data_IF_883466915842
#
_entry.id   IF_883466915842
#
_cell.length_a   1.000
_cell.length_b   1.000
_cell.length_c   1.000
_cell.angle_alpha   90.00
_cell.angle_beta   90.00
_cell.angle_gamma   90.00
#
_symmetry.space_group_name_H-M   'P 1'
#
loop_
_entity.id
_entity.type
_entity.pdbx_description
1 polymer ?
#
# COMPACT_ATOMS: atom_id res chain seq x y z
N UNK A 1 17.16 -52.69 -29.27
CA UNK A 1 16.81 -51.41 -30.08
C UNK A 1 16.17 -50.97 -28.51
N UNK A 2 17.31 -49.81 -28.11
CA UNK A 2 17.25 -49.17 -26.81
C UNK A 2 16.52 -47.99 -26.90
N UNK A 3 15.46 -47.29 -26.72
CA UNK A 3 15.09 -46.36 -27.27
C UNK A 3 15.54 -44.98 -26.17
N UNK A 4 15.96 -44.27 -26.81
CA UNK A 4 17.00 -43.24 -26.33
C UNK A 4 15.29 -42.04 -25.99
N UNK A 5 15.53 -42.41 -24.51
CA UNK A 5 14.18 -40.98 -24.00
C UNK A 5 15.28 -39.66 -24.00
N UNK A 6 14.43 -38.95 -24.51
CA UNK A 6 14.74 -37.56 -25.10
C UNK A 6 14.89 -36.74 -23.44
N UNK A 7 16.01 -36.09 -22.69
CA UNK A 7 15.96 -35.08 -21.72
C UNK A 7 15.04 -34.57 -21.96
N UNK A 8 14.02 -34.24 -21.85
CA UNK A 8 13.55 -32.82 -21.17
C UNK A 8 14.47 -31.49 -20.87
N UNK A 9 14.56 -30.50 -21.82
CA UNK A 9 14.98 -29.39 -21.64
C UNK A 9 15.36 -29.14 -19.81
N UNK A 10 16.27 -28.95 -19.26
CA UNK A 10 16.35 -28.58 -17.61
C UNK A 10 16.18 -27.31 -17.92
N UNK A 11 14.54 -26.78 -16.96
CA UNK A 11 14.30 -25.57 -16.02
C UNK A 11 15.84 -25.08 -16.10
N UNK A 12 16.38 -23.99 -16.97
CA UNK A 12 17.49 -23.61 -16.51
C UNK A 12 16.99 -22.39 -14.93
N UNK A 13 17.69 -22.68 -13.80
CA UNK A 13 17.83 -22.40 -12.54
C UNK A 13 17.42 -20.59 -12.27
N UNK A 14 16.11 -20.60 -12.40
CA UNK A 14 15.88 -19.01 -11.60
C UNK A 14 16.77 -18.87 -10.53
N UNK A 15 18.12 -17.84 -10.74
CA UNK A 15 18.95 -17.37 -10.40
C UNK A 15 18.55 -16.06 -9.25
N UNK A 16 18.41 -16.39 -8.26
CA UNK A 16 19.28 -15.07 -7.14
C UNK A 16 18.27 -13.76 -7.49
N UNK A 17 18.32 -13.16 -6.14
CA UNK A 17 17.09 -11.86 -5.87
C UNK A 17 17.35 -10.73 -7.10
N UNK A 18 18.75 -10.34 -7.27
CA UNK A 18 18.68 -9.53 -8.47
C UNK A 18 18.22 -9.88 -9.84
N UNK A 19 18.10 -11.41 -9.76
CA UNK A 19 17.12 -11.75 -11.72
C UNK A 19 15.85 -11.26 -11.47
N UNK A 20 15.27 -11.85 -10.11
CA UNK A 20 13.64 -11.83 -10.19
C UNK A 20 13.46 -10.06 -9.95
N UNK A 21 14.26 -9.48 -9.00
CA UNK A 21 14.22 -8.03 -9.33
C UNK A 21 13.69 -7.48 -10.88
N UNK A 22 15.01 -7.64 -11.66
CA UNK A 22 15.03 -7.25 -12.77
C UNK A 22 13.64 -7.77 -13.81
N UNK A 23 13.54 -8.79 -13.62
CA UNK A 23 12.16 -9.32 -14.36
C UNK A 23 10.76 -9.59 -13.77
N UNK A 24 10.97 -8.55 -12.56
CA UNK A 24 9.27 -8.30 -12.00
C UNK A 24 9.51 -6.50 -12.04
N UNK A 25 11.00 -5.58 -11.99
CA UNK A 25 10.20 -4.67 -12.61
C UNK A 25 10.40 -4.35 -14.01
N UNK A 26 11.10 -5.58 -14.65
CA UNK A 26 10.55 -5.18 -16.55
C UNK A 26 9.54 -5.63 -16.84
N UNK A 27 8.72 -6.45 -15.68
CA UNK A 27 7.38 -6.66 -16.25
C UNK A 27 6.49 -5.42 -15.47
N UNK A 28 6.86 -5.11 -14.23
CA UNK A 28 5.78 -3.65 -14.18
C UNK A 28 5.84 -2.34 -14.67
N UNK A 29 7.27 -2.02 -15.26
CA UNK A 29 6.87 -0.90 -16.18
C UNK A 29 6.54 -0.84 -17.52
N UNK A 30 6.51 -2.62 -18.42
CA UNK A 30 5.92 -2.75 -19.57
C UNK A 30 4.49 -3.24 -19.48
N UNK A 31 4.25 -3.87 -18.38
CA UNK A 31 2.82 -3.96 -18.32
C UNK A 31 2.12 -3.24 -16.73
N UNK A 32 1.84 -2.13 -17.04
CA UNK A 32 1.25 -1.21 -16.03
C UNK A 32 -0.07 -1.21 -15.66
N UNK A 33 -1.08 -2.20 -16.40
CA UNK A 33 -2.72 -2.55 -16.75
C UNK A 33 -2.24 -4.19 -15.98
N UNK A 34 -1.49 -4.66 -15.92
CA UNK A 34 -1.31 -6.01 -14.98
C UNK A 34 -1.98 -5.73 -13.14
N UNK A 35 -2.96 -6.21 -13.34
CA UNK A 35 -3.46 -5.44 -11.88
C UNK A 35 -2.88 -6.03 -10.23
N UNK A 36 -2.50 -7.28 -10.99
CA UNK A 36 -1.84 -8.40 -9.60
C UNK A 36 -0.96 -7.49 -8.35
N UNK A 37 -1.54 -7.86 -7.36
CA UNK A 37 -0.48 -7.07 -6.28
C UNK A 37 1.04 -7.33 -6.57
N UNK A 38 1.40 -6.41 -6.03
CA UNK A 38 2.93 -6.45 -5.98
C UNK A 38 3.64 -7.87 -5.08
N UNK A 39 2.78 -7.57 -3.46
CA UNK A 39 3.23 -8.59 -2.49
C UNK A 39 3.02 -10.19 -3.18
N UNK A 40 2.11 -10.40 -4.02
CA UNK A 40 1.70 -11.59 -5.05
C UNK A 40 2.70 -12.42 -5.76
N UNK A 41 2.97 -11.08 -6.52
CA UNK A 41 4.53 -11.29 -7.30
C UNK A 41 5.49 -11.66 -6.84
N UNK A 42 6.13 -10.77 -5.64
CA UNK A 42 7.08 -11.05 -5.06
C UNK A 42 6.88 -12.47 -4.34
N UNK A 43 6.04 -13.16 -3.95
CA UNK A 43 5.47 -14.32 -3.18
C UNK A 43 5.91 -15.39 -4.42
N UNK A 44 5.10 -15.06 -5.14
CA UNK A 44 5.43 -16.34 -6.36
C UNK A 44 6.78 -16.71 -6.87
N UNK A 45 6.76 -15.51 -7.20
CA UNK A 45 8.89 -15.69 -7.76
C UNK A 45 9.37 -16.63 -7.02
N UNK A 46 9.30 -15.78 -5.55
CA UNK A 46 10.39 -16.43 -4.35
C UNK A 46 10.26 -17.90 -3.80
N UNK A 47 8.41 -18.42 -4.19
CA UNK A 47 8.04 -19.98 -4.64
C UNK A 47 8.78 -21.03 -5.20
N UNK A 48 8.75 -19.86 -6.95
CA UNK A 48 9.01 -20.80 -7.97
C UNK A 48 10.25 -20.96 -8.20
N UNK A 49 11.44 -19.95 -7.40
CA UNK A 49 12.87 -19.60 -7.77
C UNK A 49 13.65 -20.19 -6.21
N UNK A 50 12.54 -20.76 -5.43
CA UNK A 50 13.35 -21.63 -3.96
C UNK A 50 13.96 -20.14 -3.42
N UNK A 51 13.93 -19.38 -3.22
CA UNK A 51 14.58 -18.04 -2.59
C UNK A 51 14.40 -18.54 -1.09
N UNK A 52 15.85 -18.26 -0.29
CA UNK A 52 15.91 -18.31 1.01
C UNK A 52 15.12 -17.36 1.75
N UNK A 53 15.34 -17.19 2.70
CA UNK A 53 14.47 -15.83 3.61
C UNK A 53 15.03 -14.55 3.21
N UNK A 54 16.45 -14.13 3.36
CA UNK A 54 17.75 -13.43 2.88
C UNK A 54 17.10 -12.70 1.68
N UNK A 55 17.31 -13.94 0.45
CA UNK A 55 17.26 -13.37 -0.57
C UNK A 55 16.07 -13.07 -1.52
N UNK A 56 14.74 -13.47 -0.43
CA UNK A 56 13.42 -12.73 -0.83
C UNK A 56 12.85 -11.78 -0.11
N UNK A 57 13.79 -11.35 0.82
CA UNK A 57 13.96 -9.87 1.48
C UNK A 57 14.66 -9.16 0.45
N UNK A 58 15.78 -9.48 0.10
CA UNK A 58 16.52 -8.54 -1.00
C UNK A 58 15.68 -8.37 -2.43
N UNK A 59 15.12 -9.59 -2.55
CA UNK A 59 14.10 -9.14 -4.20
C UNK A 59 13.39 -8.05 -3.75
N UNK A 60 12.47 -8.16 -2.47
CA UNK A 60 11.53 -7.05 -1.91
C UNK A 60 12.00 -5.61 -1.98
N UNK A 61 12.94 -5.73 -0.95
CA UNK A 61 13.55 -4.57 -0.87
C UNK A 61 14.36 -3.66 -2.30
N UNK A 62 14.68 -4.15 -3.37
CA UNK A 62 15.30 -4.00 -4.46
C UNK A 62 14.34 -3.31 -5.30
N UNK A 63 13.08 -4.40 -5.44
CA UNK A 63 11.40 -3.72 -6.35
C UNK A 63 11.32 -2.90 -5.76
N UNK A 64 10.92 -2.91 -4.17
CA UNK A 64 9.73 -1.69 -3.52
C UNK A 64 10.85 -0.17 -3.96
N UNK A 65 12.45 -0.48 -3.52
CA UNK A 65 13.19 0.49 -3.50
C UNK A 65 13.46 1.15 -4.88
N UNK A 66 13.58 0.53 -5.81
CA UNK A 66 13.34 1.25 -7.37
C UNK A 66 12.36 1.60 -7.73
N UNK A 67 10.86 1.14 -7.13
CA UNK A 67 9.56 1.71 -7.88
C UNK A 67 9.48 3.07 -6.80
N UNK A 68 10.18 2.89 -5.64
CA UNK A 68 9.62 4.37 -5.13
C UNK A 68 10.54 5.47 -5.45
N UNK A 69 11.77 5.12 -5.80
CA UNK A 69 12.70 5.91 -6.64
C UNK A 69 13.37 5.94 -7.85
N UNK A 70 12.32 5.14 -8.67
CA UNK A 70 13.04 5.32 -10.60
C UNK A 70 12.89 6.02 -11.15
N UNK A 71 12.22 7.32 -10.61
CA UNK A 71 12.54 9.23 -11.63
C UNK A 71 13.82 9.27 -10.82
N UNK A 72 14.29 9.62 -9.20
CA UNK A 72 15.37 10.02 -8.89
C UNK A 72 16.52 9.24 -9.39
N UNK A 73 16.69 8.00 -9.62
CA UNK A 73 17.96 6.97 -9.75
C UNK A 73 18.23 7.49 -11.14
N UNK A 74 16.97 7.85 -11.91
CA UNK A 74 17.21 8.46 -13.79
C UNK A 74 17.80 9.61 -13.33
N UNK A 75 17.18 10.25 -12.64
CA UNK A 75 18.21 11.94 -12.30
C UNK A 75 19.99 11.65 -11.92
N UNK A 76 20.23 10.82 -11.13
CA UNK A 76 21.46 10.42 -10.38
C UNK A 76 21.90 9.82 -11.68
N UNK A 77 21.39 9.22 -13.00
CA UNK A 77 22.54 8.40 -13.84
C UNK A 77 22.40 9.37 -15.14
N UNK A 78 21.59 10.56 -15.47
CA UNK A 78 21.69 11.37 -16.50
C UNK A 78 22.84 11.75 -16.94
N UNK A 79 23.81 12.25 -15.68
CA UNK A 79 25.18 12.75 -16.04
C UNK A 79 26.60 11.78 -16.66
N UNK A 80 26.10 10.23 -16.24
CA UNK A 80 26.54 9.20 -16.91
C UNK A 80 26.73 8.35 -18.51
N UNK A 81 25.38 9.02 -18.75
CA UNK A 81 24.60 8.37 -19.69
C UNK A 81 24.38 9.79 -20.91
N UNK A 82 25.23 9.22 -22.19
CA UNK A 82 25.45 9.88 -23.05
C UNK A 82 23.91 10.35 -24.26
N UNK A 83 22.87 9.43 -24.26
CA UNK A 83 21.61 9.07 -25.18
C UNK A 83 20.90 8.22 -24.46
N UNK A 84 20.61 8.80 -22.95
CA UNK A 84 19.65 8.04 -22.26
C UNK A 84 18.45 7.31 -22.88
N UNK A 85 17.61 7.74 -23.79
CA UNK A 85 16.37 7.28 -24.71
C UNK A 85 16.56 6.32 -25.45
N UNK A 86 18.11 5.80 -25.62
CA UNK A 86 18.43 4.75 -26.52
C UNK A 86 18.81 3.75 -25.79
N UNK A 87 18.49 3.55 -24.73
CA UNK A 87 18.47 2.15 -23.55
C UNK A 87 17.53 1.27 -23.63
N UNK A 88 17.97 -0.11 -23.61
CA UNK A 88 16.83 -1.16 -23.84
C UNK A 88 15.93 -0.69 -21.79
N UNK A 89 14.78 -1.09 -21.99
CA UNK A 89 14.09 -1.29 -20.92
C UNK A 89 15.06 -1.84 -19.89
N UNK A 90 15.08 -3.14 -20.34
CA UNK A 90 16.12 -3.99 -18.73
C UNK A 90 17.54 -3.75 -18.77
N UNK A 91 18.25 -3.01 -19.47
CA UNK A 91 19.31 -2.28 -19.17
C UNK A 91 18.96 -0.94 -18.48
N UNK A 92 18.02 -0.52 -18.82
CA UNK A 92 17.65 1.17 -17.67
C UNK A 92 17.41 -0.22 -16.17
N UNK A 93 16.39 -0.68 -16.00
CA UNK A 93 16.79 -1.52 -14.90
C UNK A 93 17.31 -2.12 -13.81
N UNK A 94 18.66 -2.19 -15.18
CA UNK A 94 19.89 -2.71 -14.28
C UNK A 94 20.90 -1.75 -13.43
N UNK A 95 20.64 -0.85 -14.69
CA UNK A 95 21.65 0.52 -14.00
C UNK A 95 20.86 1.04 -12.63
N UNK A 96 18.89 1.34 -12.67
CA UNK A 96 18.02 1.87 -11.42
C UNK A 96 18.72 0.83 -10.64
N UNK A 97 18.75 -0.56 -10.73
CA UNK A 97 19.49 -1.41 -9.82
C UNK A 97 20.41 -1.70 -8.77
N UNK A 98 21.62 -1.23 -9.92
CA UNK A 98 23.01 -1.11 -8.92
C UNK A 98 22.90 0.02 -8.99
N UNK A 99 22.51 1.62 -9.02
CA UNK A 99 22.67 2.63 -8.80
C UNK A 99 21.46 2.60 -7.38
N UNK A 100 20.59 2.02 -7.27
CA UNK A 100 19.94 1.99 -5.94
C UNK A 100 20.60 1.24 -5.16
N UNK A 101 21.18 -0.32 -5.19
CA UNK A 101 22.09 -0.77 -3.81
C UNK A 101 23.42 -0.20 -3.66
N UNK A 102 23.85 1.18 -4.35
CA UNK A 102 25.12 1.67 -4.33
C UNK A 102 24.77 2.98 -3.34
N UNK A 103 23.59 3.60 -3.86
CA UNK A 103 23.23 4.66 -3.09
C UNK A 103 22.55 4.75 -2.30
N UNK A 104 21.63 3.60 -1.93
CA UNK A 104 20.89 3.15 -0.50
C UNK A 104 20.73 1.88 0.55
N UNK A 105 21.95 1.10 0.01
CA UNK A 105 22.04 -0.13 0.73
C UNK A 105 23.16 0.06 1.37
N UNK A 106 23.41 0.18 2.48
CA UNK A 106 25.11 0.63 3.31
C UNK A 106 25.39 -0.85 3.47
N UNK A 107 24.80 -1.74 3.63
CA UNK A 107 25.00 -3.49 4.03
C UNK A 107 25.99 -4.14 2.70
N UNK A 108 25.55 -3.23 1.75
CA UNK A 108 26.11 -4.54 0.30
C UNK A 108 27.64 -3.38 -0.23
N UNK A 109 28.43 -3.88 -0.24
CA UNK A 109 29.87 -3.30 -1.13
C UNK A 109 29.66 -3.37 -2.48
N UNK A 110 29.52 -1.70 -2.94
CA UNK A 110 29.23 -1.21 -4.16
C UNK A 110 29.86 -2.15 -5.61
N UNK A 111 30.89 -2.58 -4.98
CA UNK A 111 32.24 -3.41 -5.97
C UNK A 111 31.56 -5.08 -6.02
N UNK A 112 30.42 -5.15 -5.08
CA UNK A 112 29.45 -6.70 -5.54
C UNK A 112 28.64 -6.10 -6.26
N UNK A 113 27.76 -5.41 -6.20
CA UNK A 113 26.73 -4.70 -6.55
C UNK A 113 26.77 -5.14 -8.16
N UNK A 114 28.17 -4.15 -8.50
CA UNK A 114 29.15 -3.89 -10.10
C UNK A 114 29.01 -5.13 -10.60
N UNK A 115 29.65 -6.37 -9.73
CA UNK A 115 30.26 -7.73 -10.43
C UNK A 115 28.84 -8.22 -11.14
N UNK A 116 27.89 -8.73 -9.99
CA UNK A 116 26.78 -8.80 -9.78
C UNK A 116 26.14 -8.67 -11.07
N UNK A 117 25.76 -7.43 -10.98
CA UNK A 117 24.83 -6.87 -12.06
C UNK A 117 25.94 -6.88 -13.86
N UNK A 118 26.87 -7.04 -13.81
CA UNK A 118 27.62 -6.80 -15.01
C UNK A 118 27.52 -8.41 -15.38
N UNK A 119 28.15 -9.23 -14.69
CA UNK A 119 27.77 -10.79 -14.76
C UNK A 119 26.20 -10.90 -15.52
N UNK A 120 25.33 -10.76 -14.72
CA UNK A 120 24.16 -10.70 -15.26
C UNK A 120 23.94 -10.29 -16.79
N UNK A 121 24.24 -9.04 -16.88
CA UNK A 121 24.32 -8.52 -18.35
C UNK A 121 24.97 -9.37 -18.69
N UNK A 122 26.32 -9.56 -18.76
CA UNK A 122 26.81 -10.36 -20.00
C UNK A 122 26.49 -11.66 -20.12
N UNK A 123 25.86 -12.36 -19.39
CA UNK A 123 25.22 -13.92 -19.29
C UNK A 123 23.21 -13.66 -20.31
N UNK A 124 22.58 -12.35 -20.36
CA UNK A 124 21.76 -12.14 -20.83
C UNK A 124 21.70 -11.65 -21.87
N UNK A 125 22.22 -10.66 -22.29
CA UNK A 125 22.33 -9.18 -23.39
C UNK A 125 24.00 -9.03 -23.71
N UNK A 126 24.62 -9.58 -23.61
CA UNK A 126 25.88 -9.95 -24.51
C UNK A 126 27.51 -9.06 -23.51
N UNK A 127 28.11 -9.36 -24.03
CA UNK A 127 29.60 -8.54 -23.59
C UNK A 127 29.66 -7.07 -23.48
N UNK A 128 29.09 -6.47 -25.00
CA UNK A 128 28.78 -4.94 -24.92
C UNK A 128 28.24 -4.53 -24.25
N UNK A 129 26.94 -4.90 -23.63
CA UNK A 129 25.99 -4.64 -22.81
C UNK A 129 26.57 -4.35 -21.56
N UNK A 130 27.19 -5.12 -20.94
CA UNK A 130 27.80 -5.89 -19.36
C UNK A 130 29.28 -4.65 -19.42
N UNK A 131 29.79 -4.24 -20.78
CA UNK A 131 30.81 -3.36 -20.94
C UNK A 131 30.33 -2.09 -20.44
N UNK A 132 29.17 -1.43 -20.95
CA UNK A 132 28.10 -0.27 -20.74
C UNK A 132 27.70 -0.09 -19.38
N UNK A 133 26.79 -1.21 -18.39
CA UNK A 133 26.40 -1.64 -17.01
C UNK A 133 28.02 -1.28 -16.23
N UNK A 134 29.22 -2.24 -16.49
CA UNK A 134 30.11 -1.66 -15.82
C UNK A 134 30.17 -0.29 -15.64
N UNK A 135 30.89 0.22 -16.64
CA UNK A 135 31.69 1.53 -16.94
C UNK A 135 30.36 2.83 -16.39
N UNK A 136 29.52 2.90 -16.52
CA UNK A 136 28.43 3.49 -15.90
C UNK A 136 28.55 3.36 -14.26
N UNK A 137 28.03 2.26 -13.55
CA UNK A 137 27.74 1.48 -12.41
C UNK A 137 29.10 2.20 -11.41
N UNK A 138 30.23 1.66 -11.92
CA UNK A 138 31.83 2.43 -11.55
C UNK A 138 32.01 3.86 -11.96
N UNK A 139 31.42 4.40 -12.06
CA UNK A 139 30.92 6.08 -12.44
C UNK A 139 29.88 6.37 -11.17
N UNK A 140 29.17 5.71 -11.26
CA UNK A 140 27.98 6.44 -9.98
C UNK A 140 29.04 5.73 -8.70
N UNK A 141 29.86 4.45 -8.67
CA UNK A 141 29.96 4.23 -7.29
C UNK A 141 31.22 5.12 -6.74
N UNK A 142 32.41 5.66 -8.16
CA UNK A 142 33.04 6.69 -7.88
C UNK A 142 32.85 8.16 -7.54
N UNK A 143 31.40 8.71 -7.81
CA UNK A 143 30.90 9.82 -7.45
C UNK A 143 29.89 9.48 -6.65
N UNK A 144 29.83 8.40 -5.32
CA UNK A 144 28.68 7.78 -4.55
C UNK A 144 28.72 9.16 -3.57
N UNK A 145 29.37 8.77 -2.89
CA UNK A 145 29.18 10.59 -1.69
C UNK A 145 28.72 11.85 -2.54
N UNK A 146 29.03 12.22 -3.42
CA UNK A 146 28.36 13.50 -3.85
C UNK A 146 26.69 13.65 -4.80
N UNK A 147 26.50 12.07 -4.93
CA UNK A 147 25.23 11.34 -5.50
C UNK A 147 24.33 11.88 -4.08
N UNK A 148 24.97 11.05 -3.08
CA UNK A 148 24.41 10.99 -2.02
C UNK A 148 24.01 12.13 -1.30
N UNK A 149 24.84 13.03 -1.50
CA UNK A 149 24.25 14.38 -0.29
C UNK A 149 23.12 15.13 -1.46
N UNK A 150 23.65 15.60 -2.71
CA UNK A 150 22.75 16.10 -3.34
C UNK A 150 21.53 15.16 -3.69
N UNK A 151 21.16 14.07 -3.22
CA UNK A 151 19.87 13.44 -3.05
C UNK A 151 19.04 13.45 -2.07
N UNK A 152 20.15 13.85 -0.67
CA UNK A 152 19.78 13.79 0.98
C UNK A 152 18.97 15.29 0.94
N UNK A 153 20.21 16.43 0.04
CA UNK A 153 19.27 17.52 -0.14
C UNK A 153 17.77 17.61 -1.23
N UNK A 154 17.81 16.89 -2.24
CA UNK A 154 16.60 16.48 -2.39
C UNK A 154 15.92 16.66 -1.92
N UNK A 155 15.99 15.17 -0.76
CA UNK A 155 14.63 14.55 0.10
C UNK A 155 14.34 15.74 1.35
N UNK A 156 15.71 16.28 1.60
CA UNK A 156 15.17 17.39 2.81
C UNK A 156 14.46 18.21 2.12
N UNK A 157 14.33 18.96 0.90
CA UNK A 157 13.41 19.69 0.27
C UNK A 157 12.22 19.48 0.23
N UNK A 158 12.15 18.43 -0.22
CA UNK A 158 10.63 17.29 -0.23
C UNK A 158 9.74 17.55 0.91
N UNK A 159 10.52 17.13 2.43
CA UNK A 159 10.20 16.77 3.65
C UNK A 159 9.62 18.50 3.93
N UNK A 160 10.53 19.55 3.78
CA UNK A 160 10.22 20.77 4.34
C UNK A 160 9.72 21.74 3.65
N UNK A 161 8.68 20.64 2.38
CA UNK A 161 7.82 21.15 1.41
C UNK A 161 8.76 22.42 0.55
N UNK A 162 9.86 22.16 0.21
CA UNK A 162 10.15 23.71 -0.78
C UNK A 162 10.06 22.78 -2.28
N UNK A 163 9.42 22.20 -2.45
CA UNK A 163 9.76 21.47 -4.11
C UNK A 163 7.73 22.22 -4.65
N UNK A 164 8.70 22.70 -6.09
CA UNK A 164 7.42 22.39 -7.09
C UNK A 164 6.94 21.35 -7.50
N UNK A 165 5.99 21.00 -8.19
CA UNK A 165 4.91 19.84 -8.61
C UNK A 165 5.99 18.96 -9.55
N UNK A 166 6.97 19.68 -10.23
CA UNK A 166 8.03 18.65 -11.07
C UNK A 166 9.11 18.47 -10.21
N UNK A 167 9.33 18.93 -9.22
CA UNK A 167 10.32 18.33 -7.96
C UNK A 167 10.25 17.99 -7.29
N UNK A 168 8.77 17.43 -6.95
CA UNK A 168 8.18 16.48 -5.99
C UNK A 168 8.04 14.79 -6.82
N UNK A 169 7.73 15.03 -8.10
CA UNK A 169 7.09 14.47 -9.47
C UNK A 169 8.30 13.64 -9.37
N UNK A 170 9.87 14.28 -9.69
CA UNK A 170 11.25 13.49 -9.51
C UNK A 170 11.06 12.91 -8.31
N UNK A 171 11.88 13.96 -6.95
CA UNK A 171 12.08 13.46 -6.40
C UNK A 171 10.99 12.36 -5.57
N UNK A 172 10.00 11.71 -5.62
CA UNK A 172 9.10 10.76 -4.67
C UNK A 172 8.81 9.86 -5.91
N UNK A 173 9.08 10.62 -7.38
CA UNK A 173 8.70 9.14 -8.52
C UNK A 173 7.48 9.09 -8.93
N UNK A 174 6.34 10.36 -8.57
CA UNK A 174 5.01 10.23 -8.80
C UNK A 174 4.50 10.35 -10.13
N UNK A 175 3.71 10.13 -11.06
CA UNK A 175 3.50 10.78 -12.21
C UNK A 175 3.23 12.56 -12.02
N UNK A 176 3.35 13.38 -13.17
CA UNK A 176 3.41 14.44 -13.14
C UNK A 176 1.95 15.61 -12.59
N UNK A 177 1.03 14.55 -13.40
CA UNK A 177 -0.20 14.85 -13.11
C UNK A 177 -0.72 15.29 -11.69
N UNK A 178 -0.30 13.95 -10.96
CA UNK A 178 -0.71 13.76 -9.42
C UNK A 178 0.00 14.76 -8.87
N UNK A 179 1.40 14.55 -8.86
CA UNK A 179 1.99 15.83 -8.12
C UNK A 179 1.49 17.13 -8.66
N UNK A 180 0.82 17.24 -9.46
CA UNK A 180 0.43 18.66 -10.01
C UNK A 180 -1.19 19.00 -8.85
N UNK A 181 -1.83 17.94 -9.32
CA UNK A 181 -3.59 17.62 -8.24
C UNK A 181 -3.19 17.98 -7.11
N UNK A 182 -1.94 16.99 -6.57
CA UNK A 182 -1.63 17.36 -4.88
C UNK A 182 -1.33 18.72 -4.67
N UNK A 183 -0.46 19.48 -5.12
CA UNK A 183 -0.32 21.14 -4.94
C UNK A 183 -1.14 21.57 -5.24
N UNK A 184 -2.30 21.54 -6.22
CA UNK A 184 -3.32 22.50 -6.30
C UNK A 184 -4.16 22.08 -5.47
N UNK A 185 -4.83 20.92 -4.48
CA UNK A 185 -5.54 20.89 -4.11
C UNK A 185 -5.12 20.73 -2.56
N UNK A 186 -4.04 20.23 -1.70
CA UNK A 186 -3.55 20.62 -0.60
C UNK A 186 -2.30 22.07 -0.12
N UNK A 187 -1.99 22.06 -1.20
CA UNK A 187 -0.90 23.84 -1.66
C UNK A 187 0.67 22.82 -1.23
N UNK A 188 1.77 23.59 -1.64
CA UNK A 188 2.97 23.08 -2.22
C UNK A 188 3.51 22.38 -0.75
N UNK A 189 3.47 22.97 0.65
CA UNK A 189 3.77 22.22 1.62
C UNK A 189 3.27 21.13 2.48
N UNK A 190 1.93 20.81 2.30
CA UNK A 190 1.34 19.39 2.40
C UNK A 190 1.64 18.71 1.10
N UNK A 191 1.32 18.97 -0.45
CA UNK A 191 1.40 17.84 -1.15
C UNK A 191 2.87 17.68 -1.32
N UNK A 192 4.18 18.14 -0.75
CA UNK A 192 5.39 17.37 -0.73
C UNK A 192 5.81 16.37 1.01
N UNK A 193 5.48 17.01 1.61
CA UNK A 193 4.80 15.93 2.81
C UNK A 193 4.16 14.80 2.23
N UNK A 194 2.65 14.88 1.79
CA UNK A 194 2.17 13.26 1.40
C UNK A 194 3.32 12.81 -0.22
N UNK A 195 3.71 13.56 -0.87
CA UNK A 195 4.88 12.77 -1.67
C UNK A 195 6.06 11.87 -0.70
N UNK A 196 6.44 12.64 0.10
CA UNK A 196 7.71 12.59 0.73
C UNK A 196 7.00 11.26 1.92
N UNK A 197 5.91 11.18 2.44
CA UNK A 197 5.61 9.92 3.05
C UNK A 197 5.29 8.57 1.78
N UNK A 198 5.56 8.96 0.91
CA UNK A 198 5.36 7.35 -0.48
C UNK A 198 6.49 6.92 -0.53
N UNK A 199 7.36 7.29 -0.14
CA UNK A 199 9.13 7.23 -0.07
C UNK A 199 9.30 6.17 1.72
N UNK A 200 8.70 6.13 1.87
CA UNK A 200 8.80 5.47 3.14
C UNK A 200 8.65 3.81 3.01
N UNK A 201 9.29 3.39 4.34
CA UNK A 201 8.51 1.69 4.41
C UNK A 201 7.22 1.49 5.25
N UNK A 202 6.31 1.55 4.87
CA UNK A 202 5.03 1.24 6.01
C UNK A 202 5.77 0.40 7.36
N UNK A 203 5.81 1.26 8.29
CA UNK A 203 5.72 0.10 9.43
C UNK A 203 4.45 -0.96 9.78
N UNK A 204 4.95 -1.88 10.29
CA UNK A 204 3.96 -3.12 10.45
C UNK A 204 2.98 -2.41 11.97
N UNK A 205 1.82 -2.30 11.99
CA UNK A 205 0.76 -2.09 12.71
C UNK A 205 -0.57 -3.29 13.00
N UNK A 206 -0.82 -3.06 14.61
CA UNK A 206 -1.03 -4.37 14.75
C UNK A 206 -2.24 -3.60 15.53
N UNK A 207 -3.65 -4.37 15.59
CA UNK A 207 -4.96 -3.89 16.41
C UNK A 207 -5.00 -5.14 17.31
N UNK A 208 -5.30 -4.56 18.84
CA UNK A 208 -5.49 -5.49 19.71
C UNK A 208 -6.99 -6.27 19.41
N UNK A 209 -7.81 -7.38 20.06
CA UNK A 209 -8.82 -8.00 19.61
C UNK A 209 -9.46 -7.18 21.15
N UNK A 210 -10.42 -6.22 21.16
CA UNK A 210 -11.22 -5.32 21.90
C UNK A 210 -12.20 -6.35 22.43
N UNK A 211 -12.64 -6.74 21.78
CA UNK A 211 -13.45 -7.96 22.67
C UNK A 211 -13.00 -8.93 23.40
N UNK A 212 -11.96 -9.21 23.75
CA UNK A 212 -11.14 -9.77 24.78
C UNK A 212 -10.49 -8.91 26.10
N UNK A 213 -10.96 -9.35 26.87
CA UNK A 213 -10.76 -8.81 28.14
C UNK A 213 -8.93 -8.63 28.70
N UNK A 214 -8.19 -8.44 27.48
CA UNK A 214 -6.83 -8.45 28.15
C UNK A 214 -6.45 -7.43 27.11
N UNK A 215 -7.35 -6.87 25.98
CA UNK A 215 -6.88 -6.46 24.82
C UNK A 215 -6.24 -4.71 24.93
N UNK A 216 -7.12 -4.05 26.10
CA UNK A 216 -5.77 -2.78 26.75
C UNK A 216 -4.75 -3.43 27.23
N UNK A 217 -4.38 -4.01 27.96
CA UNK A 217 -3.27 -4.61 28.38
C UNK A 217 -2.36 -4.68 27.68
N UNK A 218 -2.76 -5.72 26.29
CA UNK A 218 -2.06 -5.85 25.24
C UNK A 218 -1.14 -4.78 24.71
N UNK A 219 -1.84 -3.78 24.08
CA UNK A 219 -1.70 -2.38 23.87
C UNK A 219 -0.43 -1.84 25.12
N UNK A 220 -0.90 -1.49 25.89
CA UNK A 220 -0.12 -1.27 26.99
C UNK A 220 1.15 -1.70 26.91
N UNK A 221 1.56 -3.52 27.10
CA UNK A 221 2.57 -3.74 26.84
C UNK A 221 3.29 -3.59 25.73
N UNK A 222 3.09 -3.26 24.84
CA UNK A 222 3.75 -2.99 23.53
C UNK A 222 4.54 -1.89 23.27
N UNK A 223 3.27 -0.85 23.77
CA UNK A 223 4.08 0.57 24.01
C UNK A 223 5.02 0.90 25.34
N UNK A 224 4.70 0.03 26.29
CA UNK A 224 6.25 0.30 27.22
C UNK A 224 7.48 -0.16 26.53
N UNK A 225 7.10 -1.20 25.59
CA UNK A 225 8.41 -1.42 24.63
C UNK A 225 8.99 -0.51 23.53
N UNK A 226 8.09 0.55 23.58
CA UNK A 226 8.69 1.80 22.81
C UNK A 226 7.76 1.26 21.13
N UNK A 227 6.88 0.64 21.29
CA UNK A 227 5.59 0.96 20.03
C UNK A 227 4.93 2.15 20.01
N UNK A 228 4.77 2.64 18.96
CA UNK A 228 3.86 3.68 18.98
C UNK A 228 2.56 3.46 19.17
N UNK A 229 1.65 3.98 20.11
CA UNK A 229 0.17 3.88 20.00
C UNK A 229 -0.62 3.76 18.88
N UNK A 230 -1.71 3.46 18.41
CA UNK A 230 -2.27 3.94 17.16
C UNK A 230 -3.91 3.71 17.76
N UNK A 231 -4.71 4.94 17.89
CA UNK A 231 -5.82 5.00 18.26
C UNK A 231 -5.85 4.16 20.26
N UNK A 232 -6.89 3.52 20.44
CA UNK A 232 -7.44 3.52 21.51
C UNK A 232 -6.40 1.98 21.66
N UNK A 233 -7.01 1.32 20.35
CA UNK A 233 -6.83 -0.37 19.90
C UNK A 233 -5.11 -0.81 19.93
N UNK A 234 -4.54 -0.11 19.39
CA UNK A 234 -3.44 -0.61 18.06
C UNK A 234 -1.88 0.37 18.76
N UNK A 235 -0.97 -0.28 17.88
CA UNK A 235 0.28 -0.03 18.09
C UNK A 235 0.59 -0.35 16.80
N UNK A 236 2.15 0.39 16.99
CA UNK A 236 3.12 0.74 15.21
C UNK A 236 4.27 0.53 15.63
N UNK A 237 4.98 -0.50 14.86
CA UNK A 237 7.14 -0.60 15.43
C UNK A 237 7.42 0.79 14.13
N UNK A 238 6.83 1.90 14.19
CA UNK A 238 7.10 2.92 13.58
C UNK A 238 8.15 3.52 14.50
N UNK A 239 9.41 4.04 13.89
CA UNK A 239 11.01 4.17 14.51
C UNK A 239 11.66 2.76 14.99
N UNK A 240 11.14 2.46 15.53
CA UNK A 240 12.13 0.65 15.93
C UNK A 240 12.66 0.26 14.95
N UNK A 241 14.16 -0.24 15.80
CA UNK A 241 15.08 -0.28 14.76
C UNK A 241 14.77 -1.82 14.97
N UNK A 242 14.97 -2.63 13.39
CA UNK A 242 15.15 -3.90 13.26
C UNK A 242 15.99 -4.86 14.05
N UNK A 243 17.31 -4.05 14.23
CA UNK A 243 18.05 -4.81 14.45
C UNK A 243 18.51 -4.53 16.07
N UNK A 244 17.71 -4.35 16.82
CA UNK A 244 18.05 -4.22 18.34
C UNK A 244 17.56 -5.13 19.07
N UNK A 245 18.09 -5.32 20.31
CA UNK A 245 18.38 -6.70 21.21
C UNK A 245 16.64 -7.08 21.43
N UNK A 246 16.59 -8.02 21.23
CA UNK A 246 15.18 -8.79 21.27
C UNK A 246 14.18 -8.53 20.59
N UNK A 247 14.31 -7.93 19.06
CA UNK A 247 13.60 -8.11 18.21
C UNK A 247 13.26 -8.89 17.45
N UNK A 248 13.90 -10.03 17.12
CA UNK A 248 13.49 -11.27 16.94
C UNK A 248 12.21 -12.08 17.61
N UNK A 249 12.93 -12.06 18.71
CA UNK A 249 11.81 -12.84 20.12
C UNK A 249 10.48 -11.70 20.07
N UNK A 250 10.39 -10.82 20.13
CA UNK A 250 9.22 -9.35 20.06
C UNK A 250 8.20 -10.00 19.01
N UNK A 251 9.00 -10.41 17.49
CA UNK A 251 8.34 -10.94 16.61
C UNK A 251 7.33 -12.29 16.87
N UNK A 252 8.41 -13.00 16.76
CA UNK A 252 7.83 -14.23 16.65
C UNK A 252 6.39 -14.32 18.21
N UNK A 253 6.41 -13.54 19.05
CA UNK A 253 5.89 -13.59 20.21
C UNK A 253 4.66 -12.74 19.62
N UNK A 254 4.85 -11.73 18.73
CA UNK A 254 3.91 -11.19 17.70
C UNK A 254 3.20 -12.04 16.67
N UNK A 255 3.64 -12.58 16.61
CA UNK A 255 3.25 -13.80 15.33
C UNK A 255 2.30 -14.81 16.21
N UNK A 256 2.93 -15.38 17.40
CA UNK A 256 1.92 -15.93 18.12
C UNK A 256 0.67 -15.47 18.83
N UNK A 257 0.43 -14.50 19.16
CA UNK A 257 -0.59 -13.59 19.08
C UNK A 257 -1.30 -13.72 18.06
N UNK A 258 -0.96 -13.24 16.72
CA UNK A 258 -1.59 -12.74 15.97
C UNK A 258 -2.52 -14.25 15.36
N UNK A 259 -1.83 -15.64 15.43
CA UNK A 259 -2.19 -17.10 15.39
C UNK A 259 -3.27 -17.15 16.50
N UNK A 260 -3.36 -16.89 17.45
CA UNK A 260 -4.02 -16.83 18.64
C UNK A 260 -5.56 -15.89 18.75
N UNK A 261 -6.14 -15.25 17.75
CA UNK A 261 -6.72 -13.92 17.38
C UNK A 261 -6.40 -12.92 18.67
N UNK A 262 -5.32 -12.83 19.06
CA UNK A 262 -5.10 -11.40 20.22
C UNK A 262 -4.92 -10.47 19.45
N UNK A 263 -4.19 -10.51 18.51
CA UNK A 263 -3.76 -9.45 17.49
C UNK A 263 -4.22 -9.58 16.45
N UNK A 264 -3.89 -8.71 15.32
CA UNK A 264 -4.67 -8.58 13.99
C UNK A 264 -3.46 -7.27 13.14
N UNK A 265 -2.91 -7.43 12.20
CA UNK A 265 -2.28 -7.10 11.54
C UNK A 265 -3.26 -6.24 10.34
N UNK A 266 -3.37 -4.62 11.04
CA UNK A 266 -4.06 -4.14 10.16
C UNK A 266 -3.41 -2.30 10.28
N UNK A 267 -3.29 -1.75 9.11
CA UNK A 267 -2.78 -0.15 8.64
C UNK A 267 -3.21 0.53 9.64
N UNK A 268 -3.00 1.41 10.53
CA UNK A 268 -3.09 2.84 11.72
C UNK A 268 -4.08 3.34 11.11
N UNK A 269 -4.30 3.63 10.19
CA UNK A 269 -5.37 4.78 9.60
C UNK A 269 -6.48 4.37 9.37
N UNK A 270 -6.85 3.17 8.73
CA UNK A 270 -7.69 1.96 8.82
C UNK A 270 -8.14 1.70 10.13
N UNK A 271 -7.26 1.71 10.78
CA UNK A 271 -7.56 1.22 12.52
C UNK A 271 -8.59 2.68 13.08
N UNK A 272 -7.65 4.06 12.74
CA UNK A 272 -8.57 5.32 13.79
C UNK A 272 -9.93 5.24 12.80
N UNK A 273 -10.07 5.03 11.30
CA UNK A 273 -11.44 5.01 11.17
C UNK A 273 -12.77 4.51 11.64
N UNK A 274 -12.05 2.71 11.56
CA UNK A 274 -12.90 2.30 12.42
C UNK A 274 -13.11 2.55 13.83
N UNK A 275 -12.45 3.41 14.46
CA UNK A 275 -12.44 3.24 15.73
C UNK A 275 -13.25 4.80 15.81
N UNK A 276 -12.98 5.89 15.12
CA UNK A 276 -13.97 7.11 14.61
C UNK A 276 -15.45 6.21 14.07
N UNK A 277 -15.81 5.84 13.48
CA UNK A 277 -16.86 5.08 13.32
C UNK A 277 -18.15 4.38 14.16
N UNK A 278 -17.13 3.31 15.09
CA UNK A 278 -17.66 2.89 16.14
C UNK A 278 -17.89 4.55 17.55
N UNK A 279 -17.33 5.49 17.67
CA UNK A 279 -17.67 6.30 18.38
C UNK A 279 -18.24 6.62 18.15
N UNK A 280 -18.67 7.51 16.82
CA UNK A 280 -20.05 7.93 16.20
C UNK A 280 -21.14 7.57 15.96
N UNK A 281 -21.27 5.72 16.40
CA UNK A 281 -22.67 5.32 16.54
C UNK A 281 -22.84 5.18 17.75
N UNK A 282 -21.58 5.16 18.86
CA UNK A 282 -21.56 4.81 19.95
C UNK A 282 -22.63 6.52 20.80
N UNK A 283 -21.79 7.44 20.04
CA UNK A 283 -22.44 9.03 20.33
C UNK A 283 -24.25 9.08 19.56
N UNK A 284 -24.32 8.26 18.64
CA UNK A 284 -26.06 8.44 18.29
C UNK A 284 -27.03 7.66 18.90
N UNK A 285 -26.08 6.50 19.70
CA UNK A 285 -26.96 5.23 20.14
C UNK A 285 -27.54 3.92 18.95
N UNK A 286 -26.27 4.14 17.89
CA UNK A 286 -26.53 2.95 16.95
C UNK A 286 -25.88 1.91 16.88
N UNK A 287 -25.11 1.55 18.33
CA UNK A 287 -24.49 0.83 18.05
C UNK A 287 -24.95 -0.80 17.76
N UNK A 288 -26.51 -1.12 18.09
CA UNK A 288 -27.34 -2.36 18.43
C UNK A 288 -28.01 -2.37 16.55
N UNK A 289 -27.73 -1.23 16.16
CA UNK A 289 -28.94 -0.93 14.77
C UNK A 289 -28.21 -1.63 13.37
N UNK A 290 -29.00 -2.39 12.62
CA UNK A 290 -28.39 -3.22 11.89
C UNK A 290 -27.59 -3.08 10.79
N UNK A 291 -26.15 -2.84 10.67
CA UNK A 291 -24.96 -2.67 9.81
C UNK A 291 -24.43 -3.67 8.16
N UNK A 292 -24.86 -2.52 7.17
CA UNK A 292 -24.63 -3.46 6.24
C UNK A 292 -23.19 -2.67 6.01
N UNK A 293 -22.05 -3.71 5.39
CA UNK A 293 -20.84 -3.28 5.40
C UNK A 293 -21.00 -4.01 3.63
N UNK A 294 -21.06 -2.84 2.80
CA UNK A 294 -21.19 -3.16 1.28
C UNK A 294 -19.95 -3.53 0.94
N UNK A 295 -18.92 -3.00 0.96
CA UNK A 295 -17.46 -3.45 0.47
C UNK A 295 -16.73 -3.75 1.59
N UNK A 296 -16.84 -5.07 2.45
CA UNK A 296 -16.18 -5.41 3.17
C UNK A 296 -14.38 -5.96 2.67
N UNK A 297 -14.18 -6.29 1.71
CA UNK A 297 -12.94 -6.37 1.10
C UNK A 297 -12.29 -8.01 1.88
N UNK A 298 -11.36 -7.83 2.55
CA UNK A 298 -10.54 -9.19 3.88
C UNK A 298 -11.36 -8.55 4.76
N UNK A 299 -12.40 -7.77 5.20
CA UNK A 299 -13.15 -8.13 6.50
C UNK A 299 -12.68 -7.09 7.56
N UNK A 300 -10.90 -6.08 7.44
CA UNK A 300 -10.31 -6.09 8.02
C UNK A 300 -11.25 -4.10 8.95
N UNK A 301 -11.80 -3.88 8.32
CA UNK A 301 -13.03 -2.52 8.85
C UNK A 301 -14.06 -3.72 9.85
N UNK A 302 -14.35 -3.88 9.10
CA UNK A 302 -16.07 -5.49 9.97
C UNK A 302 -15.57 -5.88 10.81
N UNK A 303 -14.28 -6.21 10.76
CA UNK A 303 -13.66 -7.15 12.22
C UNK A 303 -13.40 -5.90 13.39
N UNK A 304 -12.82 -4.90 12.80
CA UNK A 304 -12.54 -3.60 13.78
C UNK A 304 -14.24 -3.38 14.38
N UNK A 305 -14.97 -2.92 13.72
CA UNK A 305 -16.09 -2.60 14.18
C UNK A 305 -17.25 -3.80 15.37
N UNK A 306 -17.24 -4.86 14.52
CA UNK A 306 -17.33 -5.87 15.74
C UNK A 306 -16.81 -6.22 16.78
N UNK A 307 -15.42 -6.27 16.94
CA UNK A 307 -14.51 -6.16 18.08
C UNK A 307 -14.94 -4.90 19.13
N UNK A 308 -15.31 -3.94 18.89
CA UNK A 308 -16.35 -2.32 19.49
C UNK A 308 -17.40 -2.59 19.35
N UNK A 309 -18.69 -4.05 19.27
CA UNK A 309 -19.44 -4.35 19.97
C UNK A 309 -20.63 -3.95 18.62
N UNK A 310 -20.33 -3.22 17.70
CA UNK A 310 -21.13 -2.93 16.38
C UNK A 310 -21.86 -3.86 15.88
N UNK A 311 -22.96 -4.23 15.66
CA UNK A 311 -24.03 -5.09 15.00
C UNK A 311 -24.03 -5.30 13.62
N UNK A 312 -22.82 -5.74 13.67
CA UNK A 312 -22.83 -6.02 11.53
C UNK A 312 -23.64 -6.81 11.31
N UNK A 313 -24.36 -6.57 10.68
CA UNK A 313 -25.88 -7.63 10.24
C UNK A 313 -25.47 -8.33 8.50
N UNK A 314 -24.54 -7.73 7.84
CA UNK A 314 -24.30 -8.19 6.35
C UNK A 314 -23.24 -7.69 5.99
N UNK A 315 -22.44 -8.53 5.95
CA UNK A 315 -21.18 -8.12 5.00
C UNK A 315 -20.65 -8.73 3.27
N UNK A 316 -21.23 -7.99 2.39
CA UNK A 316 -21.29 -7.62 0.91
C UNK A 316 -19.48 -8.14 0.12
N UNK A 317 -19.31 -8.79 -0.48
CA UNK A 317 -17.97 -8.59 -1.18
C UNK A 317 -18.03 -9.21 -2.80
N UNK A 318 -17.57 -8.93 -3.69
CA UNK A 318 -18.07 -9.38 -5.17
C UNK A 318 -16.28 -10.80 -5.21
N UNK A 319 -15.42 -11.21 -4.39
CA UNK A 319 -14.90 -12.20 -4.33
C UNK A 319 -14.47 -13.06 -3.53
N UNK A 320 -15.55 -14.02 -3.75
CA UNK A 320 -15.42 -15.51 -2.72
C UNK A 320 -13.89 -15.79 -1.91
N UNK A 321 -12.79 -15.50 -2.42
CA UNK A 321 -11.58 -15.15 -1.70
C UNK A 321 -11.47 -14.65 -0.81
N UNK A 322 -11.73 -13.12 -0.97
CA UNK A 322 -11.85 -12.00 -0.15
C UNK A 322 -12.94 -12.19 1.26
N UNK A 323 -14.03 -13.14 0.87
CA UNK A 323 -14.91 -14.01 1.88
C UNK A 323 -14.50 -14.93 3.07
N UNK A 324 -13.80 -15.63 1.84
CA UNK A 324 -13.17 -17.00 3.16
C UNK A 324 -12.41 -16.38 3.38
N UNK A 325 -11.20 -15.30 3.47
CA UNK A 325 -10.25 -14.44 4.42
C UNK A 325 -10.95 -13.93 5.52
N UNK A 326 -12.35 -13.37 5.06
CA UNK A 326 -13.19 -12.51 5.90
C UNK A 326 -13.52 -13.74 7.46
N UNK A 327 -13.92 -14.86 6.76
CA UNK A 327 -14.43 -15.68 7.33
C UNK A 327 -13.74 -16.60 8.29
N UNK A 328 -12.72 -16.82 7.50
CA UNK A 328 -11.06 -17.06 8.25
C UNK A 328 -10.92 -16.20 9.67
N UNK A 329 -10.48 -15.09 9.28
CA UNK A 329 -10.21 -13.79 9.79
C UNK A 329 -11.20 -13.68 11.45
N UNK A 330 -12.61 -13.72 11.36
CA UNK A 330 -13.74 -13.65 12.71
C UNK A 330 -13.71 -15.33 13.05
N UNK A 331 -13.58 -16.15 12.66
CA UNK A 331 -13.10 -17.53 13.08
C UNK A 331 -12.20 -17.69 14.65
N UNK A 332 -10.74 -16.84 13.78
CA UNK A 332 -9.27 -16.72 14.59
C UNK A 332 -9.62 -15.30 15.51
N UNK A 333 -10.25 -14.77 15.17
CA UNK A 333 -10.56 -13.73 16.25
C UNK A 333 -11.39 -13.99 17.53
N UNK A 334 -12.62 -14.94 17.28
CA UNK A 334 -13.73 -15.56 17.78
C UNK A 334 -14.73 -14.36 18.08
N UNK A 335 -15.12 -14.15 16.65
CA UNK A 335 -16.17 -12.61 16.83
C UNK A 335 -17.33 -12.77 16.28
N UNK A 336 -18.54 -12.52 16.51
CA UNK A 336 -19.56 -12.33 15.76
C UNK A 336 -19.50 -12.77 14.24
N UNK A 337 -20.40 -13.39 13.64
CA UNK A 337 -20.42 -13.72 11.96
C UNK A 337 -21.54 -13.39 11.32
N UNK A 338 -21.14 -11.91 11.24
CA UNK A 338 -22.25 -10.98 10.22
C UNK A 338 -22.69 -12.39 8.98
N UNK A 339 -23.88 -11.95 8.20
CA UNK A 339 -24.77 -12.89 7.06
C UNK A 339 -23.40 -12.18 6.29
N UNK A 340 -22.78 -13.44 5.21
CA UNK A 340 -21.75 -12.76 4.29
C UNK A 340 -22.45 -13.37 2.74
N UNK A 341 -22.19 -12.53 2.06
CA UNK A 341 -22.77 -12.69 0.85
C UNK A 341 -21.93 -11.86 -0.40
N UNK A 342 -21.40 -13.35 -1.24
CA UNK A 342 -20.71 -13.09 -2.00
C UNK A 342 -21.26 -12.47 -3.45
N UNK A 343 -21.39 -11.18 -3.60
CA UNK A 343 -22.24 -10.08 -4.88
C UNK A 343 -21.36 -9.10 -4.49
N UNK A 344 -21.84 -8.33 -5.57
CA UNK A 344 -21.57 -6.36 -5.54
C UNK A 344 -22.57 -5.67 -4.37
N UNK A 345 -22.31 -4.35 -4.39
CA UNK A 345 -22.91 -3.74 -3.63
C UNK A 345 -24.59 -3.79 -4.48
N UNK A 346 -24.26 -3.66 -5.43
CA UNK A 346 -25.30 -3.28 -6.30
C UNK A 346 -26.55 -4.26 -6.66
N UNK A 347 -25.84 -5.74 -6.21
CA UNK A 347 -26.98 -6.56 -6.34
C UNK A 347 -28.12 -6.69 -4.99
N UNK A 348 -27.46 -6.42 -4.18
CA UNK A 348 -27.85 -6.15 -2.45
C UNK A 348 -29.72 -5.21 -2.68
N UNK A 349 -30.37 -6.62 -2.58
CA UNK A 349 -31.89 -5.79 -2.62
C UNK A 349 -32.60 -5.40 -0.88
N UNK A 350 -31.89 -6.17 0.33
CA UNK A 350 -32.16 -5.26 1.59
C UNK A 350 -31.60 -4.13 2.12
N UNK A 351 -32.59 -3.60 2.68
CA UNK A 351 -32.61 -2.19 3.29
C UNK A 351 -32.28 -2.45 4.95
N UNK A 352 -31.04 -1.18 5.15
CA UNK A 352 -30.49 -1.25 6.59
C UNK A 352 -30.48 0.51 6.99
N UNK A 353 -30.81 0.75 8.19
CA UNK A 353 -30.63 1.79 8.66
C UNK A 353 -29.17 2.18 8.68
N UNK A 354 -28.25 1.28 8.48
CA UNK A 354 -26.76 1.86 8.51
C UNK A 354 -26.33 1.08 7.11
N UNK A 355 -25.21 1.64 6.68
CA UNK A 355 -25.01 1.36 5.43
C UNK A 355 -23.03 1.85 5.37
N UNK A 356 -22.01 0.86 5.41
CA UNK A 356 -20.97 1.17 5.04
C UNK A 356 -20.09 0.86 3.62
N UNK A 357 -19.85 2.09 3.35
CA UNK A 357 -19.05 2.09 1.50
C UNK A 357 -17.61 2.00 1.78
N UNK A 358 -16.86 1.41 2.24
CA UNK A 358 -15.36 0.96 2.40
C UNK A 358 -15.25 1.17 0.15
N UNK A 359 -15.42 2.01 -0.40
CA UNK A 359 -15.67 1.73 -1.84
C UNK A 359 -14.09 1.71 -2.69
N UNK A 360 -14.28 0.81 -3.61
CA UNK A 360 -13.02 0.33 -4.70
C UNK A 360 -12.56 1.71 -5.02
N UNK A 361 -11.36 2.31 -4.93
CA UNK A 361 -11.18 3.74 -5.07
C UNK A 361 -9.58 3.35 -6.11
N UNK A 362 -8.96 5.09 -6.18
CA UNK A 362 -7.62 4.89 -6.83
C UNK A 362 -6.63 4.31 -6.08
N UNK A 363 -6.75 4.72 -4.68
CA UNK A 363 -6.05 4.09 -3.82
C UNK A 363 -4.54 5.32 -3.57
N UNK A 364 -4.71 6.57 -4.06
CA UNK A 364 -3.34 7.30 -3.84
C UNK A 364 -3.05 7.48 -2.93
N UNK A 365 -3.48 7.43 -1.69
CA UNK A 365 -3.52 7.66 -0.44
C UNK A 365 -2.60 6.26 0.15
N UNK A 366 -2.01 5.21 -0.55
CA UNK A 366 -1.66 4.06 -0.28
C UNK A 366 -0.14 3.92 -0.80
N UNK A 367 0.06 4.81 -1.46
CA UNK A 367 1.38 4.52 -2.44
C UNK A 367 2.71 4.40 -1.93
N UNK A 368 2.79 4.03 -0.65
CA UNK A 368 3.74 3.89 0.42
C UNK A 368 3.62 2.11 0.21
N UNK A 369 2.98 1.56 0.42
CA UNK A 369 2.48 0.63 0.45
C UNK A 369 2.23 -0.22 -0.84
N UNK A 370 1.46 0.45 -1.64
CA UNK A 370 1.33 -0.20 -3.01
C UNK A 370 2.36 0.73 -4.38
N UNK A 371 3.71 0.37 -3.89
CA UNK A 371 4.34 1.49 -4.37
C UNK A 371 4.30 1.19 -6.07
N UNK A 372 4.19 -0.20 -6.51
CA UNK A 372 3.24 -0.29 -7.99
C UNK A 372 2.37 0.40 -8.53
N UNK A 373 1.53 1.50 -7.73
CA UNK A 373 -0.17 2.07 -8.30
C UNK A 373 0.81 3.34 -9.34
N UNK A 374 2.15 3.73 -8.42
CA UNK A 374 2.72 5.12 -8.87
C UNK A 374 2.75 4.74 -10.86
N UNK A 375 2.92 3.55 -11.28
CA UNK A 375 2.90 3.11 -12.68
C UNK A 375 1.77 2.59 -13.42
N UNK A 376 0.59 2.39 -12.27
CA UNK A 376 -0.85 2.35 -13.10
C UNK A 376 -1.42 3.20 -12.70
N UNK A 377 -1.50 4.50 -11.88
CA UNK A 377 -2.19 5.79 -12.01
C UNK A 377 -2.34 6.39 -13.39
N UNK A 378 -3.48 7.10 -13.74
CA UNK A 378 -3.82 7.43 -14.79
C UNK A 378 -5.09 8.48 -14.32
N UNK A 379 -5.09 9.90 -14.90
CA UNK A 379 -6.97 10.53 -14.90
C UNK A 379 -7.73 9.65 -15.28
N UNK A 380 -7.67 9.10 -16.51
CA UNK A 380 -8.74 8.05 -17.06
C UNK A 380 -8.74 6.70 -15.26
N UNK A 381 -8.10 6.09 -15.27
CA UNK A 381 -8.32 5.42 -14.15
C UNK A 381 -9.10 6.05 -12.91
N UNK A 382 -8.46 7.28 -12.64
CA UNK A 382 -9.36 8.12 -11.66
C UNK A 382 -10.88 8.65 -11.64
N UNK A 383 -11.19 8.74 -13.04
CA UNK A 383 -12.79 8.42 -13.26
C UNK A 383 -13.03 7.52 -13.58
N UNK A 384 -12.29 6.37 -13.70
CA UNK A 384 -13.68 5.08 -13.52
C UNK A 384 -13.44 4.63 -12.74
N UNK A 385 -12.67 4.96 -11.25
CA UNK A 385 -13.37 4.74 -9.68
C UNK A 385 -14.00 5.48 -9.34
N UNK A 386 -14.26 6.91 -10.08
CA UNK A 386 -15.17 8.02 -9.51
C UNK A 386 -16.59 7.84 -9.83
N UNK A 387 -17.00 6.76 -11.14
CA UNK A 387 -17.91 6.04 -11.85
C UNK A 387 -18.39 5.57 -11.05
N UNK A 388 -17.51 4.25 -10.59
CA UNK A 388 -17.82 3.19 -9.87
C UNK A 388 -18.60 3.32 -8.69
N UNK A 389 -17.80 4.51 -7.71
CA UNK A 389 -18.13 4.45 -6.57
C UNK A 389 -19.50 5.52 -6.69
N UNK A 390 -19.89 6.55 -7.77
CA UNK A 390 -21.42 6.71 -7.68
C UNK A 390 -22.04 5.93 -7.99
N UNK A 391 -22.26 4.66 -8.90
CA UNK A 391 -23.02 3.92 -9.10
C UNK A 391 -23.30 3.16 -7.85
N UNK A 392 -22.28 2.43 -6.64
CA UNK A 392 -22.18 1.78 -5.56
C UNK A 392 -22.90 2.94 -4.72
N UNK A 393 -22.32 4.18 -5.07
CA UNK A 393 -22.93 5.52 -3.58
C UNK A 393 -24.63 5.22 -3.88
N UNK A 394 -25.28 5.48 -5.25
CA UNK A 394 -26.02 5.86 -5.83
C UNK A 394 -27.04 4.09 -5.18
N UNK A 395 -26.68 3.35 -5.87
CA UNK A 395 -27.86 2.01 -4.88
C UNK A 395 -27.42 1.46 -3.87
N UNK A 396 -27.06 1.79 -2.84
CA UNK A 396 -26.56 2.00 -1.34
C UNK A 396 -27.72 2.74 -0.79
N UNK A 397 -27.61 4.70 -1.13
CA UNK A 397 -28.97 4.86 -0.97
C UNK A 397 -29.90 4.35 -1.67
N UNK A 398 -30.24 3.98 -2.31
CA UNK A 398 -31.76 3.20 -2.46
C UNK A 398 -32.09 2.39 -1.15
N UNK A 399 -31.03 1.62 -0.94
CA UNK A 399 -31.26 0.76 0.24
C UNK A 399 -31.28 1.07 1.70
N UNK A 400 -30.72 2.64 1.85
CA UNK A 400 -31.26 3.59 3.09
C UNK A 400 -32.41 3.70 3.67
N UNK A 401 -32.53 3.05 4.57
CA UNK A 401 -34.03 3.53 5.38
C UNK A 401 -34.02 4.86 5.41
N UNK A 402 -35.07 5.62 5.48
CA UNK A 402 -35.76 6.83 5.84
C UNK A 402 -34.77 7.19 7.55
N UNK A 403 -34.41 8.52 7.51
CA UNK A 403 -33.69 9.05 8.75
C UNK A 403 -31.97 7.73 8.93
N UNK A 404 -32.21 7.01 7.99
CA UNK A 404 -30.93 6.04 8.02
C UNK A 404 -29.64 7.01 7.90
N UNK A 405 -28.37 6.12 8.26
CA UNK A 405 -26.75 7.17 7.98
C UNK A 405 -26.07 5.86 7.00
N UNK A 406 -24.93 6.51 6.02
CA UNK A 406 -24.11 6.28 5.62
C UNK A 406 -23.17 6.56 5.77
N UNK A 407 -21.80 5.94 5.82
CA UNK A 407 -20.75 6.15 6.13
C UNK A 407 -20.27 5.75 4.82
N UNK A 408 -19.26 6.37 4.24
CA UNK A 408 -18.19 6.73 2.79
C UNK A 408 -17.19 6.56 3.30
N UNK A 409 -16.67 6.02 2.48
CA UNK A 409 -14.91 5.73 2.91
C UNK A 409 -14.27 5.37 1.93
N UNK A 410 -12.62 5.83 1.36
CA UNK A 410 -12.02 6.01 0.73
C UNK A 410 -10.66 6.24 1.00
N UNK A 411 -9.39 5.45 0.71
CA UNK A 411 -8.08 5.58 0.64
C UNK A 411 -7.69 6.47 -0.43
N UNK A 412 -8.11 7.53 -1.07
CA UNK A 412 -7.97 8.68 -2.16
C UNK A 412 -7.25 9.42 -1.43
N UNK A 413 -6.66 10.36 -2.16
CA UNK A 413 -6.08 11.54 -1.97
C UNK A 413 -6.52 12.29 -3.20
N UNK A 414 -7.85 12.51 -3.33
CA UNK A 414 -8.78 14.13 -4.51
C UNK A 414 -9.62 13.83 -4.25
N UNK A 415 -10.10 15.26 -4.79
CA UNK A 415 -11.47 15.51 -4.47
C UNK A 415 -12.73 14.68 -5.00
N UNK A 416 -12.52 14.25 -5.86
CA UNK A 416 -13.38 13.52 -6.96
C UNK A 416 -13.65 12.29 -6.63
N UNK A 417 -12.69 11.74 -6.22
CA UNK A 417 -13.31 10.86 -5.26
C UNK A 417 -13.69 11.16 -3.47
N UNK A 418 -13.66 12.04 -3.17
CA UNK A 418 -13.70 12.49 -2.01
C UNK A 418 -14.79 13.44 -1.69
N UNK A 419 -14.24 14.40 -0.88
CA UNK A 419 -15.40 16.04 -0.67
C UNK A 419 -16.09 16.23 -2.10
N UNK A 420 -15.61 16.60 -3.08
CA UNK A 420 -16.72 17.06 -4.34
C UNK A 420 -17.72 15.60 -4.23
N UNK A 421 -16.91 14.36 -4.30
CA UNK A 421 -18.23 12.93 -4.97
C UNK A 421 -19.56 13.42 -3.93
N UNK A 422 -19.06 13.13 -2.19
CA UNK A 422 -20.19 13.37 -1.22
C UNK A 422 -20.74 14.86 -0.94
N UNK A 423 -20.40 15.92 -1.30
CA UNK A 423 -20.68 17.09 -1.15
C UNK A 423 -21.89 17.33 -2.24
N UNK A 424 -21.65 16.65 -3.48
CA UNK A 424 -22.50 16.33 -4.78
C UNK A 424 -23.88 15.73 -4.72
N UNK A 425 -23.33 14.86 -4.27
CA UNK A 425 -24.30 13.53 -3.69
C UNK A 425 -25.57 14.01 -2.89
N UNK A 426 -24.95 14.48 -1.68
CA UNK A 426 -25.48 14.85 -0.51
C UNK A 426 -26.55 16.11 -1.19
N UNK A 427 -26.07 16.66 -1.96
CA UNK A 427 -27.10 18.00 -2.41
C UNK A 427 -28.39 17.62 -3.38
N UNK A 428 -27.99 16.33 -4.39
CA UNK A 428 -28.75 15.78 -4.96
C UNK A 428 -29.63 14.89 -4.85
N UNK A 429 -29.29 14.26 -3.95
CA UNK A 429 -30.50 13.56 -3.09
C UNK A 429 -30.90 14.03 -1.40
N UNK A 430 -31.11 14.95 -1.70
CA UNK A 430 -31.51 15.95 -0.48
C UNK A 430 -31.24 15.36 0.63
N UNK A 431 -29.61 14.93 0.89
CA UNK A 431 -29.31 13.85 2.02
C UNK A 431 -28.41 14.91 2.76
N UNK A 432 -28.47 14.90 3.92
CA UNK A 432 -27.55 15.43 4.76
C UNK A 432 -26.16 15.24 5.27
N UNK A 433 -24.76 16.49 4.81
CA UNK A 433 -23.48 16.06 4.65
C UNK A 433 -23.33 16.00 6.28
N UNK A 434 -23.42 15.08 7.33
CA UNK A 434 -23.13 15.43 8.78
C UNK A 434 -21.78 15.70 9.13
N UNK A 435 -20.67 14.98 8.44
CA UNK A 435 -19.26 14.90 9.13
C UNK A 435 -18.32 14.27 7.82
N UNK A 436 -17.23 14.97 7.99
CA UNK A 436 -16.13 14.29 6.77
C UNK A 436 -15.05 14.92 7.78
N UNK A 437 -14.34 13.63 7.67
CA UNK A 437 -12.30 13.50 7.73
C UNK A 437 -11.69 12.96 7.26
N UNK A 438 -10.59 14.06 6.95
CA UNK A 438 -9.28 13.25 6.45
C UNK A 438 -8.78 12.93 7.35
N UNK A 439 -8.44 11.63 7.24
CA UNK A 439 -7.22 10.90 7.65
C UNK A 439 -5.20 11.30 7.43
N UNK A 440 -4.96 12.39 7.61
CA UNK A 440 -3.51 12.57 6.49
C UNK A 440 -2.48 11.23 7.71
N UNK A 441 -1.60 10.99 6.98
CA UNK A 441 -0.20 10.23 7.56
C UNK A 441 0.40 11.14 8.39
N UNK A 442 0.29 10.86 10.18
CA UNK A 442 0.66 11.03 10.91
C UNK A 442 2.20 10.96 11.14
N UNK A 443 2.56 9.80 10.59
CA UNK A 443 4.23 9.67 10.12
C UNK A 443 4.33 9.13 9.20
N UNK A 444 5.71 8.99 8.26
CA UNK A 444 6.32 8.31 7.07
C UNK A 444 5.86 6.63 6.33
N UNK A 445 5.63 6.23 6.01
CA UNK A 445 4.78 5.39 4.99
C UNK A 445 3.36 5.02 5.60
N UNK A 446 2.57 5.49 6.53
CA UNK A 446 1.26 5.43 6.89
C UNK A 446 0.63 5.99 5.56
N UNK A 447 -0.79 5.54 5.55
CA UNK A 447 -2.11 5.82 4.59
C UNK A 447 -2.62 6.85 4.69
N UNK A 448 -3.21 7.19 4.12
CA UNK A 448 -4.27 8.49 4.05
C UNK A 448 -5.71 7.84 3.98
N UNK A 449 -6.68 8.03 4.54
CA UNK A 449 -8.12 7.80 4.53
C UNK A 449 -8.92 9.04 4.20
N UNK A 450 -10.08 8.98 3.43
CA UNK A 450 -11.03 10.00 3.88
C UNK A 450 -12.18 9.50 4.15
N UNK A 451 -13.51 10.02 5.34
CA UNK A 451 -14.49 9.46 5.86
C UNK A 451 -15.46 10.42 5.79
N UNK A 452 -16.51 10.06 5.61
CA UNK A 452 -18.17 10.79 5.37
C UNK A 452 -19.02 10.21 5.60
N UNK A 453 -19.90 11.20 6.53
CA UNK A 453 -21.15 10.68 7.61
C UNK A 453 -22.66 11.25 6.57
N UNK A 454 -22.95 10.55 5.92
CA UNK A 454 -24.30 11.00 5.05
C UNK A 454 -25.57 10.75 5.68
N UNK A 455 -26.48 11.67 6.17
CA UNK A 455 -28.12 10.88 6.40
C UNK A 455 -29.27 11.07 5.86
N UNK A 456 -29.43 10.45 5.59
CA UNK A 456 -31.13 10.34 4.67
C UNK A 456 -32.39 10.95 5.53
N UNK A 457 -32.71 11.70 5.32
CA UNK A 457 -34.15 12.47 5.81
C UNK A 457 -34.87 11.61 6.00
N UNK A 458 -36.09 11.62 7.46
CA UNK A 458 -37.25 10.68 7.84
C UNK A 458 -38.25 10.89 6.48
#
# INVERSE_FOLDING_TARGET
>A
MVEKLKKTPQKQAVSGARTGALELLHQLFQHPEDTTPLPVMLARYGQEADLGRQDAALLAELVYGVLRRASLLDAALAGFLKKPGALSAQVRMLLRLGTYEILFMSGIPARATVNELVNLTRRRFGQGLGGLVNGVLRSVDREADALRLAVEEKLRRLESGELDAEGMAEAASLPLWLAKMWDEQYGTAQACRLAFNTLAHPAPCWRANMARAWGEMLVQHWVDKGYVPVGQGGFSAQGLEKSRAGAAREQELLESFEKRGDLTRQGATSQLAAEYLAAWMERQNLMSAPLWDACCGRGGKTAALLEKGVHVALASEPSAFRLEELKAALLRLSLPRPRLLCAPAEEVEESFPLILLDVPCSGTGTLARNAELRLRLSPERLREAARMQASILEHAWTRLLPGGTLFYVTCALNGEENENRVEAFAREKSGRLVEKQMFLPAFPGQDALFLAVIRKDA
#
